data_IF_543787155388
#
_entry.id   IF_543787155388
#
_cell.length_a   1.000
_cell.length_b   1.000
_cell.length_c   1.000
_cell.angle_alpha   90.00
_cell.angle_beta   90.00
_cell.angle_gamma   90.00
#
_symmetry.space_group_name_H-M   'P 1'
#
loop_
_entity.id
_entity.type
_entity.pdbx_description
1 polymer ?
#
# COMPACT_ATOMS: atom_id res chain seq x y z
N UNK A 1 7.91 -8.87 -7.19
CA UNK A 1 7.17 -7.94 -6.64
C UNK A 1 6.25 -6.96 -7.68
N UNK A 2 5.24 -6.66 -7.08
CA UNK A 2 4.64 -5.96 -8.45
C UNK A 2 4.23 -4.55 -8.21
N UNK A 3 3.31 -3.69 -8.90
CA UNK A 3 3.15 -2.55 -8.46
C UNK A 3 1.83 -2.51 -8.08
N UNK A 4 0.91 -1.31 -6.98
CA UNK A 4 -0.30 -1.52 -7.29
C UNK A 4 -0.24 0.02 -6.11
N UNK A 5 -1.76 0.60 -6.42
CA UNK A 5 -1.99 1.59 -6.32
C UNK A 5 -2.65 1.24 -4.16
N UNK A 6 -2.00 1.49 -3.24
CA UNK A 6 -2.64 1.28 -1.80
C UNK A 6 -3.47 2.57 -1.22
N UNK A 7 -4.34 2.53 -0.53
CA UNK A 7 -4.67 2.80 -0.11
C UNK A 7 -5.03 2.67 1.64
N UNK A 8 -5.39 4.06 2.60
CA UNK A 8 -5.27 4.11 3.93
C UNK A 8 -6.46 5.01 4.58
N UNK A 9 -6.80 4.09 5.80
CA UNK A 9 -7.89 4.77 6.54
C UNK A 9 -6.99 6.42 7.27
N UNK A 10 -5.86 6.17 7.01
CA UNK A 10 -5.19 7.06 7.79
C UNK A 10 -5.10 8.47 6.73
N UNK A 11 -5.28 8.09 5.74
CA UNK A 11 -5.67 9.19 4.35
C UNK A 11 -6.68 8.89 3.13
N UNK A 12 -7.94 9.25 3.81
CA UNK A 12 -9.12 8.30 2.76
C UNK A 12 -8.81 8.45 1.35
N UNK A 13 -8.71 9.90 1.25
CA UNK A 13 -8.37 10.86 -0.06
C UNK A 13 -7.04 10.47 -0.99
N UNK A 14 -6.06 9.52 -0.77
CA UNK A 14 -5.08 9.74 -1.41
C UNK A 14 -4.97 8.53 -1.90
N UNK A 15 -4.68 7.84 -2.94
CA UNK A 15 -3.94 6.84 -3.34
C UNK A 15 -2.31 6.84 -3.40
N UNK A 16 -1.83 5.73 -2.92
CA UNK A 16 -0.23 5.65 -3.03
C UNK A 16 0.20 4.36 -3.83
N UNK A 17 0.95 4.53 -5.05
CA UNK A 17 1.56 3.87 -5.88
C UNK A 17 2.99 3.24 -5.12
N UNK A 18 2.78 2.42 -4.80
CA UNK A 18 3.55 1.10 -4.02
C UNK A 18 4.36 -0.08 -4.93
N UNK A 19 5.54 -0.48 -4.35
CA UNK A 19 5.82 -1.89 -4.98
C UNK A 19 5.87 -2.88 -3.96
N UNK A 20 5.08 -4.10 -3.85
CA UNK A 20 4.77 -4.81 -2.29
C UNK A 20 5.49 -6.27 -3.87
N UNK A 21 5.98 -7.03 -2.59
CA UNK A 21 6.00 -8.45 -2.88
C UNK A 21 4.60 -9.66 -2.88
N UNK A 22 4.99 -10.40 -4.13
CA UNK A 22 4.00 -11.22 -4.47
C UNK A 22 3.56 -12.52 -3.94
N UNK A 23 4.34 -12.71 -2.95
CA UNK A 23 4.18 -13.66 -1.78
C UNK A 23 5.25 -13.28 -0.69
N UNK A 24 4.77 -13.53 0.81
CA UNK A 24 5.23 -13.54 1.67
C UNK A 24 5.07 -14.58 2.49
N UNK A 25 6.30 -15.29 3.62
CA UNK A 25 5.73 -16.02 4.54
C UNK A 25 6.17 -15.09 5.94
N UNK A 26 4.94 -15.47 6.96
CA UNK A 26 4.52 -14.67 7.93
C UNK A 26 4.37 -15.73 9.57
N UNK A 27 5.28 -15.39 10.47
CA UNK A 27 5.17 -16.11 11.97
C UNK A 27 4.52 -14.90 12.67
N UNK A 28 3.83 -15.36 13.28
CA UNK A 28 2.54 -14.75 14.33
C UNK A 28 2.25 -15.23 15.18
N UNK A 29 1.58 -14.62 16.53
CA UNK A 29 0.67 -15.04 17.25
C UNK A 29 -0.89 -15.12 17.33
N UNK A 30 -1.36 -15.54 17.69
CA UNK A 30 -2.91 -15.43 17.14
C UNK A 30 -3.41 -15.13 18.34
N UNK A 31 -4.25 -14.91 18.39
CA UNK A 31 -5.54 -14.40 19.33
C UNK A 31 -5.30 -15.44 20.95
N UNK A 32 -4.89 -16.75 20.66
CA UNK A 32 -4.74 -17.34 21.84
C UNK A 32 -2.90 -17.54 22.29
N UNK A 33 -2.09 -16.96 21.71
CA UNK A 33 -1.08 -16.64 21.89
C UNK A 33 -0.45 -18.10 21.22
N UNK A 34 -1.05 -18.18 20.55
CA UNK A 34 -0.23 -19.78 19.93
C UNK A 34 0.63 -19.29 18.46
N UNK A 35 1.74 -19.88 18.15
CA UNK A 35 2.79 -19.48 17.38
C UNK A 35 1.81 -19.82 16.01
N UNK A 36 1.81 -19.51 14.76
CA UNK A 36 1.57 -19.90 13.59
C UNK A 36 2.29 -19.42 12.72
N UNK A 37 2.67 -20.21 11.62
CA UNK A 37 3.29 -20.03 10.40
C UNK A 37 2.83 -20.27 9.16
N UNK A 38 2.58 -19.35 8.71
CA UNK A 38 1.88 -19.18 7.11
C UNK A 38 3.02 -18.78 6.03
N UNK A 39 2.72 -19.91 5.03
CA UNK A 39 4.13 -20.15 4.04
C UNK A 39 3.60 -19.49 2.55
N UNK A 40 4.38 -19.23 1.96
CA UNK A 40 3.75 -18.14 0.36
C UNK A 40 2.41 -17.93 0.44
N UNK A 41 1.98 -16.94 1.42
CA UNK A 41 0.68 -16.21 1.15
C UNK A 41 0.50 -15.83 -0.23
N UNK A 42 -0.94 -15.57 -0.59
CA UNK A 42 -1.14 -15.17 -1.68
C UNK A 42 -1.32 -13.79 -1.91
N UNK A 43 -1.00 -13.66 -3.06
CA UNK A 43 -0.82 -12.28 -3.66
C UNK A 43 -1.86 -11.09 -2.66
N UNK A 44 -3.01 -11.02 -2.94
CA UNK A 44 -3.95 -10.23 -1.98
C UNK A 44 -3.46 -10.02 -0.75
N UNK A 45 -3.37 -11.34 0.55
CA UNK A 45 -3.11 -11.42 1.67
C UNK A 45 -1.55 -10.68 1.48
N UNK A 46 -1.00 -11.01 0.86
CA UNK A 46 0.76 -10.76 1.15
C UNK A 46 0.81 -8.98 0.78
N UNK A 47 0.23 -8.22 -0.15
CA UNK A 47 0.16 -6.86 -0.39
C UNK A 47 -0.32 -6.19 1.01
N UNK A 48 -1.57 -6.55 1.81
CA UNK A 48 -2.47 -6.35 2.98
C UNK A 48 -1.65 -6.84 4.27
N UNK A 49 -1.29 -7.67 4.17
CA UNK A 49 0.13 -7.76 5.48
C UNK A 49 1.03 -6.95 5.06
N UNK A 50 1.72 -6.77 4.39
CA UNK A 50 3.06 -5.81 4.09
C UNK A 50 2.41 -4.28 4.35
N UNK A 51 1.26 -3.94 4.11
CA UNK A 51 0.79 -2.56 4.63
C UNK A 51 0.69 -2.56 5.90
N UNK A 52 0.00 -3.66 6.59
CA UNK A 52 -0.41 -3.37 8.17
C UNK A 52 0.94 -3.79 8.71
N UNK A 53 1.79 -4.74 8.81
CA UNK A 53 3.35 -4.69 9.09
C UNK A 53 4.22 -3.41 8.80
N UNK A 54 4.04 -2.29 7.92
CA UNK A 54 4.16 -1.08 7.50
C UNK A 54 4.22 -0.34 8.81
N UNK A 55 2.69 -0.30 9.50
CA UNK A 55 2.06 0.52 10.50
C UNK A 55 2.37 -0.03 11.90
N UNK A 56 3.11 -1.05 12.17
CA UNK A 56 3.45 -1.17 12.82
C UNK A 56 4.69 -0.73 13.32
N UNK A 57 5.95 -0.34 12.26
CA UNK A 57 7.19 0.29 12.37
C UNK A 57 6.67 1.32 12.54
N UNK A 58 5.66 2.12 12.44
CA UNK A 58 5.19 3.53 12.10
C UNK A 58 5.82 4.47 10.86
N UNK A 59 5.30 3.38 9.34
CA UNK A 59 5.99 3.19 8.19
C UNK A 59 4.28 3.75 7.56
N UNK A 60 3.98 4.18 7.07
CA UNK A 60 2.94 5.13 6.11
C UNK A 60 3.22 4.91 4.43
N UNK A 61 2.36 4.45 3.85
CA UNK A 61 2.67 4.08 2.10
C UNK A 61 2.89 5.29 1.44
N UNK A 62 2.63 6.55 2.15
CA UNK A 62 3.23 7.83 1.64
C UNK A 62 5.30 7.53 1.67
N UNK A 63 5.80 7.29 3.16
CA UNK A 63 6.92 7.50 3.48
C UNK A 63 7.47 6.51 2.62
N UNK A 64 6.84 5.40 1.21
CA UNK A 64 7.42 4.90 0.69
C UNK A 64 7.83 5.68 -0.78
N UNK A 65 6.95 6.73 -1.04
CA UNK A 65 7.95 7.62 -1.98
C UNK A 65 8.30 8.57 -1.86
N UNK A 66 8.37 9.26 -0.72
CA UNK A 66 9.25 10.34 0.32
C UNK A 66 9.52 10.17 1.52
N UNK A 67 10.91 10.59 2.53
CA UNK A 67 11.22 10.64 3.51
C UNK A 67 10.87 11.95 4.40
N UNK A 68 10.36 12.58 3.38
CA UNK A 68 9.96 14.18 3.76
C UNK A 68 8.80 14.55 4.85
N UNK A 69 8.45 15.20 5.47
CA UNK A 69 7.83 15.59 6.22
C UNK A 69 6.93 16.24 5.37
N UNK A 70 5.91 15.38 4.81
CA UNK A 70 4.93 16.76 3.36
C UNK A 70 4.02 16.14 3.63
N UNK A 71 2.60 17.68 3.48
CA UNK A 71 1.60 17.60 3.46
C UNK A 71 0.68 16.94 2.16
N UNK A 72 -0.43 16.51 2.10
CA UNK A 72 -1.05 15.71 0.58
C UNK A 72 -0.95 16.46 -0.12
N UNK A 73 -0.85 17.99 -0.20
CA UNK A 73 -1.28 18.91 -1.63
C UNK A 73 0.46 19.07 -1.84
N UNK A 74 1.51 18.54 -1.32
CA UNK A 74 2.96 18.45 -1.55
C UNK A 74 3.35 17.21 -2.05
N UNK A 75 2.46 16.54 -1.58
CA UNK A 75 2.82 14.90 -2.17
C UNK A 75 2.05 14.99 -3.43
N UNK A 76 1.08 15.26 -4.02
CA UNK A 76 0.37 15.28 -4.82
C UNK A 76 1.29 16.41 -6.19
N UNK A 77 1.53 17.46 -6.14
CA UNK A 77 2.40 18.33 -6.61
C UNK A 77 3.95 17.87 -6.74
N UNK A 78 4.57 17.08 -5.80
CA UNK A 78 6.11 17.10 -6.09
C UNK A 78 6.09 15.29 -6.93
N UNK A 79 4.82 14.61 -6.08
CA UNK A 79 5.07 12.91 -6.86
C UNK A 79 3.65 12.48 -7.77
N UNK A 80 3.15 13.27 -8.60
CA UNK A 80 1.75 13.19 -9.44
C UNK A 80 1.65 11.58 -9.92
N UNK A 81 3.18 11.18 -10.04
CA UNK A 81 3.11 10.19 -10.71
C UNK A 81 3.06 8.75 -9.63
N UNK A 82 3.27 9.05 -7.92
CA UNK A 82 3.28 8.66 -6.92
C UNK A 82 1.89 8.30 -6.27
N UNK A 83 1.81 9.66 -5.87
CA UNK A 83 0.52 9.76 -5.01
C UNK A 83 -1.05 10.93 -5.97
N UNK A 84 -1.85 10.35 -6.24
CA UNK A 84 -2.89 10.75 -6.52
C UNK A 84 -3.98 11.07 -5.95
N UNK A 85 -5.31 11.83 -6.06
CA UNK A 85 -6.32 11.70 -5.19
C UNK A 85 -7.27 10.67 -5.50
N UNK A 86 -8.08 10.07 -4.75
CA UNK A 86 -8.94 9.17 -4.81
C UNK A 86 -10.26 9.51 -5.62
N UNK A 87 -10.65 10.51 -5.85
CA UNK A 87 -11.22 11.42 -6.84
C UNK A 87 -11.20 11.12 -8.16
N UNK A 88 -9.97 11.17 -8.37
CA UNK A 88 -9.47 11.32 -9.55
C UNK A 88 -9.13 10.29 -9.65
N UNK A 89 -9.25 9.17 -9.66
CA UNK A 89 -8.92 7.55 -9.81
C UNK A 89 -10.67 7.13 -10.43
N UNK A 90 -11.44 7.61 -8.96
CA UNK A 90 -12.89 6.98 -9.39
C UNK A 90 -13.74 7.57 -10.64
N UNK A 91 -13.17 8.78 -11.01
CA UNK A 91 -13.45 9.71 -12.48
C UNK A 91 -12.91 8.64 -13.15
N UNK A 92 -11.85 7.92 -13.58
CA UNK A 92 -11.16 7.47 -14.67
C UNK A 92 -10.33 6.04 -14.26
N UNK A 93 -11.12 4.75 -13.23
CA UNK A 93 -10.04 3.88 -12.92
C UNK A 93 -9.49 3.33 -14.10
N UNK A 94 -9.67 3.21 -15.21
CA UNK A 94 -8.85 2.58 -16.45
C UNK A 94 -7.44 2.88 -16.65
N UNK A 95 -7.57 4.20 -16.46
CA UNK A 95 -6.39 4.72 -16.70
C UNK A 95 -5.28 5.03 -15.44
N UNK A 96 -5.73 4.60 -14.31
CA UNK A 96 -4.59 4.35 -13.26
C UNK A 96 -4.75 3.22 -13.17
N UNK A 97 -5.54 2.40 -13.28
CA UNK A 97 -5.50 0.64 -13.22
C UNK A 97 -4.00 0.16 -14.34
N UNK A 98 -4.00 0.97 -15.29
CA UNK A 98 -2.97 0.20 -16.47
C UNK A 98 -1.42 1.04 -15.93
N UNK A 99 -1.47 1.37 -14.98
CA UNK A 99 -0.05 2.73 -14.36
C UNK A 99 0.53 1.20 -13.28
N UNK A 100 -0.26 0.09 -13.27
CA UNK A 100 0.11 -0.36 -12.05
C UNK A 100 -0.17 -2.04 -12.64
N UNK A 101 0.99 -2.96 -11.99
CA UNK A 101 0.59 -4.56 -12.38
C UNK A 101 -0.49 -5.55 -11.47
N UNK A 102 -1.26 -4.86 -10.43
CA UNK A 102 -2.22 -5.50 -9.40
C UNK A 102 -3.20 -4.31 -9.10
N UNK A 103 -4.45 -4.63 -9.35
CA UNK A 103 -5.28 -4.08 -9.24
C UNK A 103 -6.55 -4.76 -8.08
N UNK A 104 -6.85 -4.39 -7.28
CA UNK A 104 -7.60 -5.23 -6.14
C UNK A 104 -9.15 -5.26 -6.85
#
# INVERSE_FOLDING_TARGET
>A
MFSMWDDCMCFPDLLVRVSRHASISLGYLNHHGQIVHEDALPQAESELFQHELDHLDGILAVNLVSKDLLSADELLERFPSHVIQRRAFDMNPTKFQKLVDYVI
#
